data_IF_756909617391
#
_entry.id   IF_756909617391
#
_cell.length_a   1.000
_cell.length_b   1.000
_cell.length_c   1.000
_cell.angle_alpha   90.00
_cell.angle_beta   90.00
_cell.angle_gamma   90.00
#
_symmetry.space_group_name_H-M   'P 1'
#
loop_
_entity.id
_entity.type
_entity.pdbx_description
1 polymer ?
#
# COMPACT_ATOMS: atom_id res chain seq x y z
N UNK A 1 -9.31 -11.76 18.70
CA UNK A 1 -8.51 -12.56 17.44
C UNK A 1 -8.58 -10.89 16.51
N UNK A 2 -7.20 -11.26 16.12
CA UNK A 2 -6.91 -9.84 14.91
C UNK A 2 -6.86 -10.97 13.79
N UNK A 3 -7.78 -10.83 12.62
CA UNK A 3 -7.78 -11.34 11.40
C UNK A 3 -6.14 -11.30 11.03
N UNK A 4 -6.27 -13.16 10.15
CA UNK A 4 -4.89 -13.78 10.41
C UNK A 4 -4.42 -12.27 8.76
N UNK A 5 -3.27 -12.24 8.65
CA UNK A 5 -2.16 -11.59 7.93
C UNK A 5 -2.38 -12.05 6.75
N UNK A 6 -2.97 -11.78 5.57
CA UNK A 6 -3.01 -12.38 4.09
C UNK A 6 -1.80 -11.56 3.47
N UNK A 7 -0.79 -12.09 2.93
CA UNK A 7 0.22 -11.85 2.19
C UNK A 7 -0.19 -10.93 1.22
N UNK A 8 0.33 -9.78 0.70
CA UNK A 8 -0.07 -9.18 -0.24
C UNK A 8 1.01 -9.52 -1.21
N UNK A 9 -0.02 -10.08 -2.30
CA UNK A 9 0.26 -10.96 -3.66
C UNK A 9 1.40 -10.31 -4.43
N UNK A 10 2.49 -10.24 -4.90
CA UNK A 10 3.45 -9.38 -5.62
C UNK A 10 2.78 -9.82 -7.42
N UNK A 11 1.82 -8.47 -7.18
CA UNK A 11 1.45 -8.07 -8.66
C UNK A 11 2.43 -7.80 -9.59
N UNK A 12 3.31 -8.44 -10.20
CA UNK A 12 4.27 -7.36 -10.86
C UNK A 12 3.95 -6.15 -11.53
N UNK A 13 4.80 -5.12 -11.55
CA UNK A 13 4.19 -3.42 -12.25
C UNK A 13 3.63 -3.55 -13.64
N UNK A 14 2.66 -3.52 -13.92
CA UNK A 14 2.10 -3.89 -15.28
C UNK A 14 3.21 -2.73 -16.15
N UNK A 15 3.52 -3.54 -17.58
CA UNK A 15 3.94 -2.85 -18.29
C UNK A 15 3.42 -1.46 -18.88
N UNK A 16 4.56 -0.49 -19.30
CA UNK A 16 4.02 0.85 -19.84
C UNK A 16 3.27 0.59 -21.22
N UNK A 17 2.28 1.68 -21.73
CA UNK A 17 2.23 1.22 -22.93
C UNK A 17 2.14 2.47 -23.51
N UNK A 18 4.12 2.05 -24.10
CA UNK A 18 4.44 3.03 -25.06
C UNK A 18 4.29 3.10 -26.27
N UNK A 19 3.54 2.66 -27.60
CA UNK A 19 3.01 2.86 -28.55
C UNK A 19 1.67 3.92 -28.28
N UNK A 20 0.92 3.46 -27.00
CA UNK A 20 -0.14 4.60 -26.46
C UNK A 20 0.25 5.84 -26.30
N UNK A 21 1.13 5.87 -25.08
CA UNK A 21 1.92 7.54 -24.68
C UNK A 21 2.43 7.64 -26.20
N UNK A 22 3.07 7.36 -27.15
CA UNK A 22 3.41 7.94 -28.39
C UNK A 22 2.80 8.70 -28.87
N UNK A 23 1.35 7.85 -29.43
CA UNK A 23 0.50 8.10 -29.99
C UNK A 23 -0.06 9.57 -29.56
N UNK A 24 -0.68 9.37 -28.41
CA UNK A 24 -1.23 10.80 -27.79
C UNK A 24 -0.43 11.67 -27.78
N UNK A 25 1.34 11.85 -27.37
CA UNK A 25 2.19 12.89 -27.55
C UNK A 25 1.95 13.35 -29.04
N UNK A 26 1.92 12.61 -29.91
CA UNK A 26 1.60 12.98 -30.98
C UNK A 26 0.66 13.85 -30.99
N UNK A 27 -0.56 13.44 -30.95
CA UNK A 27 -1.65 14.40 -31.21
C UNK A 27 -1.94 15.46 -30.58
N UNK A 28 -1.42 15.67 -29.48
CA UNK A 28 -1.32 16.63 -28.14
C UNK A 28 -0.13 17.98 -28.63
N UNK A 29 1.03 16.99 -29.60
CA UNK A 29 1.55 18.44 -30.31
C UNK A 29 1.29 18.82 -31.55
N UNK A 30 0.12 18.31 -32.10
CA UNK A 30 -0.60 18.59 -33.39
C UNK A 30 -1.36 19.70 -33.01
N UNK A 31 -2.25 19.29 -31.87
CA UNK A 31 -3.05 20.55 -31.60
C UNK A 31 -2.27 21.48 -30.41
N UNK A 32 -1.25 21.31 -30.30
CA UNK A 32 -0.61 22.34 -28.72
C UNK A 32 -1.27 22.63 -27.70
N UNK A 33 -1.52 21.04 -27.37
CA UNK A 33 -1.87 21.41 -26.02
C UNK A 33 -1.07 20.05 -25.05
N UNK A 34 -0.41 21.13 -23.79
CA UNK A 34 1.06 19.77 -23.25
C UNK A 34 0.30 19.29 -22.36
N UNK A 35 -0.89 19.94 -21.45
CA UNK A 35 -1.26 19.15 -20.64
C UNK A 35 -1.10 17.62 -20.40
N UNK A 36 -1.38 16.88 -21.62
CA UNK A 36 -1.98 15.14 -22.08
C UNK A 36 -0.55 14.85 -21.71
N UNK A 37 0.65 15.77 -21.97
CA UNK A 37 2.20 15.18 -22.43
C UNK A 37 2.49 15.37 -20.74
N UNK A 38 2.30 16.42 -19.57
CA UNK A 38 2.62 16.24 -18.31
C UNK A 38 2.38 15.27 -17.55
N UNK A 39 0.81 14.93 -18.03
CA UNK A 39 -0.12 13.65 -17.32
C UNK A 39 0.87 12.59 -17.50
N UNK A 40 1.11 12.10 -18.54
CA UNK A 40 1.28 10.71 -19.34
C UNK A 40 3.05 10.87 -18.36
N UNK A 41 4.24 11.81 -18.34
CA UNK A 41 5.24 11.79 -17.36
C UNK A 41 5.28 11.59 -16.08
N UNK A 42 4.20 12.67 -15.33
CA UNK A 42 3.54 12.21 -14.18
C UNK A 42 3.00 10.38 -13.95
N UNK A 43 2.25 9.92 -15.28
CA UNK A 43 1.90 8.43 -14.98
C UNK A 43 2.94 7.65 -14.99
N UNK A 44 3.86 7.48 -15.86
CA UNK A 44 5.42 7.18 -15.81
C UNK A 44 6.18 7.05 -14.38
N UNK A 45 6.54 8.77 -14.22
CA UNK A 45 7.57 8.53 -13.31
C UNK A 45 7.55 8.33 -11.68
N UNK A 46 6.27 9.20 -11.70
CA UNK A 46 5.52 9.29 -10.31
C UNK A 46 4.63 8.85 -9.64
N UNK A 47 4.08 8.13 -10.11
CA UNK A 47 2.82 7.29 -10.20
C UNK A 47 2.79 6.25 -9.13
N UNK A 48 3.67 5.30 -9.49
CA UNK A 48 4.32 4.24 -8.87
C UNK A 48 5.16 4.23 -7.50
N UNK A 49 5.94 5.20 -7.84
CA UNK A 49 6.43 5.42 -6.19
C UNK A 49 7.30 4.61 -6.12
N UNK A 50 7.57 4.40 -4.86
CA UNK A 50 8.47 2.99 -4.20
C UNK A 50 7.52 2.12 -3.40
N UNK A 51 6.21 1.84 -4.15
CA UNK A 51 5.03 0.60 -3.30
C UNK A 51 6.27 -0.34 -3.22
N UNK A 52 6.92 -1.47 -3.87
CA UNK A 52 8.09 -2.30 -3.97
C UNK A 52 8.64 -2.12 -2.30
N UNK A 53 9.04 -0.93 -2.05
CA UNK A 53 9.54 -0.92 -0.41
C UNK A 53 8.35 -1.35 0.67
N UNK A 54 7.32 -0.20 0.46
CA UNK A 54 6.02 -0.21 1.67
C UNK A 54 5.54 -2.03 1.25
N UNK A 55 5.80 -2.53 0.16
CA UNK A 55 5.48 -4.16 0.14
C UNK A 55 6.50 -5.17 0.75
N UNK A 56 7.47 -4.53 0.52
CA UNK A 56 8.82 -5.24 1.75
C UNK A 56 8.74 -5.24 2.64
N UNK A 57 7.65 -4.24 3.30
CA UNK A 57 8.10 -3.47 4.79
C UNK A 57 6.85 -4.35 5.22
N UNK A 58 5.75 -4.59 4.85
CA UNK A 58 4.31 -5.25 4.81
C UNK A 58 4.22 -6.55 5.25
N UNK A 59 5.19 -7.19 4.00
CA UNK A 59 5.68 -8.44 4.16
C UNK A 59 6.09 -8.65 5.88
N UNK A 60 7.30 -8.42 6.27
CA UNK A 60 8.35 -8.28 6.87
C UNK A 60 7.41 -8.16 8.16
N UNK A 61 6.65 -7.21 8.60
CA UNK A 61 6.05 -6.78 9.42
C UNK A 61 4.58 -7.88 9.55
N UNK A 62 4.05 -8.32 8.61
CA UNK A 62 3.17 -9.09 8.93
C UNK A 62 3.38 -11.02 8.63
N UNK A 63 4.57 -11.27 8.49
CA UNK A 63 5.63 -12.41 8.51
C UNK A 63 6.72 -13.21 9.49
N UNK A 64 6.56 -11.64 10.53
CA UNK A 64 7.69 -12.10 11.41
C UNK A 64 6.84 -13.06 12.50
N UNK A 65 7.43 -14.15 12.72
CA UNK A 65 7.29 -15.06 13.65
C UNK A 65 7.92 -14.67 14.70
N UNK A 66 8.94 -13.97 15.56
CA UNK A 66 9.91 -14.12 16.35
C UNK A 66 9.32 -14.04 18.04
N UNK A 67 8.58 -12.53 17.51
CA UNK A 67 7.19 -12.61 18.91
C UNK A 67 6.04 -13.54 19.55
N UNK A 68 5.62 -14.08 18.43
CA UNK A 68 4.82 -15.29 18.84
C UNK A 68 5.62 -16.91 19.08
N UNK A 69 7.27 -17.18 18.41
CA UNK A 69 7.91 -18.29 18.85
C UNK A 69 8.00 -18.06 20.84
N UNK A 70 8.72 -17.05 21.06
CA UNK A 70 9.08 -16.12 22.17
C UNK A 70 7.11 -15.91 22.76
N UNK A 71 6.45 -15.71 22.85
CA UNK A 71 5.23 -16.08 23.68
C UNK A 71 5.27 -17.85 23.85
N UNK A 72 5.79 -18.40 22.72
CA UNK A 72 5.46 -19.91 23.05
C UNK A 72 6.33 -20.94 23.74
N UNK A 73 7.35 -19.84 23.54
CA UNK A 73 8.84 -20.72 25.08
C UNK A 73 8.52 -20.52 26.04
N UNK A 74 8.13 -19.07 26.42
CA UNK A 74 7.54 -18.18 27.81
C UNK A 74 6.24 -19.17 28.58
N UNK A 75 5.34 -19.38 27.26
CA UNK A 75 3.95 -20.50 27.78
C UNK A 75 4.82 -22.18 28.43
N UNK A 76 5.56 -22.17 27.54
CA UNK A 76 6.30 -23.93 27.55
C UNK A 76 7.00 -23.88 29.07
N UNK A 77 7.75 -22.53 29.10
CA UNK A 77 8.76 -22.35 30.16
C UNK A 77 7.85 -22.64 31.48
N UNK A 78 6.91 -21.50 31.72
CA UNK A 78 5.80 -21.75 32.98
C UNK A 78 5.05 -22.93 33.43
N UNK A 79 4.84 -23.61 31.82
CA UNK A 79 4.42 -24.70 32.46
C UNK A 79 5.38 -26.05 32.32
N UNK A 80 6.77 -25.70 32.14
CA UNK A 80 7.60 -27.15 32.82
C UNK A 80 7.88 -26.59 34.11
N UNK A 81 7.68 -25.31 34.44
CA UNK A 81 7.97 -24.74 36.02
C UNK A 81 6.82 -25.00 37.12
N UNK A 82 5.96 -25.20 36.42
CA UNK A 82 4.61 -25.55 37.13
C UNK A 82 4.99 -27.02 37.81
N UNK A 83 5.57 -27.64 37.22
CA UNK A 83 5.85 -29.04 37.45
C UNK A 83 7.09 -29.76 38.74
N UNK A 84 7.60 -28.42 39.57
CA UNK A 84 8.59 -28.49 39.99
C UNK A 84 8.67 -27.30 41.27
N UNK A 85 8.21 -26.08 40.94
CA UNK A 85 7.85 -24.65 41.45
C UNK A 85 6.21 -24.69 42.04
N UNK A 86 6.32 -24.18 43.54
CA UNK A 86 4.90 -23.57 43.97
C UNK A 86 5.20 -22.84 44.57
N UNK A 87 3.92 -21.87 45.50
CA UNK A 87 3.86 -20.86 45.75
C UNK A 87 4.19 -19.24 45.86
N UNK A 88 4.07 -18.47 46.75
CA UNK A 88 3.93 -17.20 46.30
C UNK A 88 4.57 -16.72 45.39
N UNK A 89 6.10 -16.75 45.38
CA UNK A 89 7.02 -16.36 44.40
C UNK A 89 6.64 -17.12 43.13
N UNK A 90 6.32 -18.12 42.79
CA UNK A 90 6.15 -18.55 41.77
C UNK A 90 4.85 -17.88 41.55
N UNK A 91 3.68 -17.76 42.02
CA UNK A 91 2.32 -16.78 41.60
C UNK A 91 2.93 -15.91 40.98
N UNK A 92 3.79 -15.11 41.63
CA UNK A 92 4.21 -13.77 41.20
C UNK A 92 4.95 -13.88 39.96
N UNK A 93 5.65 -14.66 39.46
CA UNK A 93 6.67 -15.21 38.26
C UNK A 93 5.59 -15.51 37.41
N UNK A 94 4.40 -16.43 37.77
CA UNK A 94 3.35 -16.43 36.27
C UNK A 94 2.65 -15.33 36.08
N UNK A 95 2.25 -14.96 37.32
CA UNK A 95 1.27 -13.33 37.17
C UNK A 95 2.41 -12.51 35.91
N UNK A 96 3.78 -12.23 36.14
CA UNK A 96 4.67 -11.41 35.62
C UNK A 96 4.91 -12.11 34.22
N UNK A 97 5.00 -13.16 33.98
CA UNK A 97 5.53 -13.91 32.20
C UNK A 97 3.64 -14.10 31.91
N UNK A 98 2.97 -14.35 32.34
CA UNK A 98 1.36 -13.99 31.71
C UNK A 98 1.04 -12.59 31.40
N UNK A 99 1.50 -11.45 32.25
CA UNK A 99 1.81 -10.15 31.65
C UNK A 99 2.08 -9.87 30.82
N UNK A 100 3.52 -10.46 30.56
CA UNK A 100 4.75 -10.32 29.58
C UNK A 100 4.00 -10.60 28.23
N UNK A 101 3.24 -11.98 27.86
CA UNK A 101 2.64 -12.89 27.07
C UNK A 101 1.31 -12.12 26.33
N UNK A 102 0.92 -10.95 27.79
CA UNK A 102 -0.31 -10.07 27.09
C UNK A 102 0.09 -8.86 26.31
N UNK A 103 1.31 -8.48 26.64
CA UNK A 103 1.75 -7.20 25.81
C UNK A 103 2.16 -7.94 24.58
N UNK A 104 3.34 -8.89 24.27
CA UNK A 104 3.18 -9.58 23.48
C UNK A 104 2.10 -9.77 21.95
N UNK A 105 1.19 -9.88 22.69
CA UNK A 105 0.06 -10.53 22.05
C UNK A 105 -0.65 -9.05 21.89
N UNK A 106 -0.85 -8.25 22.57
CA UNK A 106 -1.19 -6.51 21.80
C UNK A 106 -0.17 -6.22 20.78
N UNK A 107 1.20 -6.42 21.20
CA UNK A 107 2.01 -5.50 19.85
C UNK A 107 1.91 -6.79 18.67
N UNK A 108 1.78 -7.79 18.37
CA UNK A 108 1.61 -8.75 17.59
C UNK A 108 0.14 -8.25 16.73
N UNK A 109 -0.81 -8.00 17.32
CA UNK A 109 -2.24 -7.14 16.93
C UNK A 109 -1.61 -5.82 16.00
N UNK A 110 -1.05 -5.42 16.81
CA UNK A 110 -0.68 -3.80 16.53
C UNK A 110 0.34 -4.30 15.08
N UNK A 111 1.40 -5.15 15.26
CA UNK A 111 2.40 -5.03 13.75
C UNK A 111 1.24 -5.85 13.28
N UNK A 112 0.19 -7.18 12.80
CA UNK A 112 -0.78 -7.12 11.86
C UNK A 112 -1.64 -5.94 11.33
N UNK A 113 -2.03 -5.00 12.25
CA UNK A 113 -2.64 -4.03 11.52
C UNK A 113 -1.80 -2.92 10.79
N UNK A 114 -0.47 -3.22 11.18
CA UNK A 114 0.30 -2.15 10.37
C UNK A 114 0.66 -2.78 8.64
N UNK A 115 1.16 -3.96 9.18
CA UNK A 115 0.99 -4.35 7.64
C UNK A 115 -0.29 -4.84 6.88
N UNK A 116 -1.43 -4.98 7.37
CA UNK A 116 -2.47 -4.91 6.20
C UNK A 116 -2.75 -3.41 6.23
N UNK A 117 -2.69 -2.57 6.61
CA UNK A 117 -2.95 -1.32 6.11
C UNK A 117 -1.74 -0.30 4.77
N UNK A 118 -0.29 -1.23 5.54
CA UNK A 118 0.65 -0.98 4.42
C UNK A 118 0.53 -1.46 3.08
N UNK A 119 -0.15 -3.15 3.51
CA UNK A 119 -0.97 -3.86 2.28
C UNK A 119 -1.79 -3.01 1.24
N UNK A 120 -2.99 -2.86 2.03
CA UNK A 120 -3.76 -1.67 1.52
C UNK A 120 -3.45 -0.82 0.36
N UNK A 121 -2.61 -0.43 1.10
CA UNK A 121 -1.91 1.32 0.83
C UNK A 121 -0.99 1.03 -0.77
N UNK A 122 -0.79 -0.29 -0.94
CA UNK A 122 0.37 -0.83 -1.87
C UNK A 122 -0.78 -1.14 -2.80
N UNK A 123 -1.62 -1.93 -2.97
CA UNK A 123 -2.69 -2.26 -3.41
C UNK A 123 -3.71 -1.40 -4.30
N UNK A 124 -3.91 0.08 -3.79
CA UNK A 124 -4.26 1.17 -3.64
C UNK A 124 -3.66 1.68 -5.17
N UNK A 125 -2.62 2.01 -4.81
CA UNK A 125 -1.26 1.85 -5.66
C UNK A 125 -0.92 1.28 -7.17
N UNK A 126 -0.87 -0.06 -7.34
CA UNK A 126 -1.17 -0.98 -7.97
C UNK A 126 -2.33 -0.56 -8.92
N UNK A 127 -3.20 -0.92 -8.09
CA UNK A 127 -4.73 -0.19 -9.26
C UNK A 127 -5.14 0.73 -9.70
N UNK A 128 -5.05 2.26 -9.04
CA UNK A 128 -4.35 3.47 -9.61
C UNK A 128 -3.48 3.21 -10.94
N UNK A 129 -2.19 2.85 -10.72
CA UNK A 129 -1.12 2.46 -11.90
C UNK A 129 -2.03 1.70 -13.31
N UNK A 130 -2.38 0.62 -13.00
CA UNK A 130 -3.82 -0.53 -13.96
C UNK A 130 -4.52 0.44 -14.48
N UNK A 131 -5.43 1.04 -14.11
CA UNK A 131 -6.32 2.39 -14.20
C UNK A 131 -5.68 3.60 -14.94
N UNK A 132 -4.32 3.72 -14.74
CA UNK A 132 -3.91 5.04 -15.78
C UNK A 132 -3.49 4.17 -17.01
N UNK A 133 -2.75 3.35 -16.61
CA UNK A 133 -2.63 2.38 -18.23
C UNK A 133 -3.44 2.21 -18.93
N UNK A 134 -4.62 2.32 -18.56
CA UNK A 134 -6.07 1.77 -18.88
C UNK A 134 -6.78 3.05 -20.01
N UNK A 135 -6.69 4.30 -18.94
CA UNK A 135 -7.07 5.31 -19.65
C UNK A 135 -6.29 5.93 -20.98
N UNK A 136 -4.57 5.71 -20.93
CA UNK A 136 -3.75 5.88 -21.82
C UNK A 136 -4.04 5.00 -22.93
N UNK A 137 -4.50 4.21 -22.89
CA UNK A 137 -4.80 3.02 -23.84
C UNK A 137 -6.22 3.00 -24.34
N UNK A 138 -7.30 3.76 -23.75
CA UNK A 138 -8.47 4.24 -24.31
C UNK A 138 -8.32 5.82 -25.08
N UNK A 139 -7.65 6.75 -24.17
CA UNK A 139 -6.88 7.66 -25.06
C UNK A 139 -6.64 7.42 -26.37
N UNK A 140 -5.61 6.93 -26.58
CA UNK A 140 -4.73 6.01 -27.68
C UNK A 140 -5.98 5.71 -28.76
N UNK A 141 -7.25 5.00 -28.24
CA UNK A 141 -7.80 4.38 -29.24
C UNK A 141 -8.77 5.09 -29.69
N UNK A 142 -9.27 6.40 -28.92
CA UNK A 142 -10.22 7.57 -29.17
C UNK A 142 -9.57 8.19 -30.32
N UNK A 143 -7.82 8.58 -30.39
CA UNK A 143 -7.14 9.48 -30.78
C UNK A 143 -6.78 8.89 -32.28
N UNK A 144 -7.16 7.41 -32.34
CA UNK A 144 -7.06 6.66 -33.58
C UNK A 144 -8.13 6.62 -34.67
N UNK A 145 -9.54 7.25 -34.04
CA UNK A 145 -10.32 7.78 -34.64
C UNK A 145 -10.92 8.68 -35.19
N UNK A 146 -9.96 9.52 -34.43
CA UNK A 146 -10.54 11.39 -34.61
C UNK A 146 -8.78 11.79 -35.29
N UNK A 147 -7.51 11.24 -35.01
CA UNK A 147 -6.24 11.97 -35.61
C UNK A 147 -6.22 11.72 -37.02
N UNK A 148 -6.59 10.98 -37.58
CA UNK A 148 -6.48 10.58 -39.28
C UNK A 148 -6.72 11.51 -39.77
N UNK A 149 -8.20 11.93 -39.62
CA UNK A 149 -8.64 13.24 -40.30
C UNK A 149 -7.79 14.46 -39.43
N UNK A 150 -7.29 14.52 -38.80
CA UNK A 150 -6.67 15.86 -38.15
C UNK A 150 -4.85 15.85 -39.21
N UNK A 151 -4.50 14.62 -39.11
CA UNK A 151 -3.29 14.47 -40.37
C UNK A 151 -3.32 14.82 -41.42
N UNK A 152 -4.63 14.35 -42.13
CA UNK A 152 -5.50 14.52 -43.69
C UNK A 152 -5.31 15.87 -43.22
N UNK A 153 -6.24 16.96 -42.48
CA UNK A 153 -6.10 17.91 -42.94
C UNK A 153 -4.87 19.08 -42.63
N UNK A 154 -3.39 19.10 -41.85
CA UNK A 154 -2.31 19.20 -41.56
C UNK A 154 -1.38 19.16 -43.00
N UNK A 155 -1.45 18.17 -43.45
CA UNK A 155 -0.53 17.43 -44.55
C UNK A 155 -1.53 18.59 -45.79
N UNK A 156 -0.67 19.18 -46.51
CA UNK A 156 -0.46 19.87 -47.66
C UNK A 156 -1.83 18.59 -48.82
N UNK A 157 -2.21 17.93 -48.79
CA UNK A 157 -2.66 17.39 -49.44
C UNK A 157 -3.97 17.80 -50.03
N UNK A 158 -4.09 18.73 -51.20
CA UNK A 158 -5.81 19.25 -51.38
C UNK A 158 -6.71 18.45 -51.82
N UNK A 159 -6.86 17.54 -50.75
CA UNK A 159 -8.08 16.36 -51.18
C UNK A 159 -9.08 17.38 -51.20
N UNK A 160 -10.27 17.47 -52.97
CA UNK A 160 -11.41 18.26 -53.05
C UNK A 160 -12.51 18.21 -52.33
N UNK A 161 -12.06 17.24 -50.88
CA UNK A 161 -13.04 17.25 -50.30
C UNK A 161 -13.08 17.35 -48.77
N UNK A 162 -12.31 17.64 -48.48
CA UNK A 162 -12.15 18.10 -46.95
C UNK A 162 -11.71 19.39 -46.64
N UNK A 163 -13.02 19.63 -45.94
CA UNK A 163 -13.70 21.45 -45.60
C UNK A 163 -13.34 21.26 -44.32
N UNK A 164 -12.76 23.19 -44.64
CA UNK A 164 -11.77 23.60 -43.10
C UNK A 164 -12.94 23.05 -41.99
N UNK A 165 -13.92 22.65 -42.11
CA UNK A 165 -14.78 22.88 -41.23
C UNK A 165 -15.10 20.94 -40.66
N UNK A 166 -14.67 20.57 -41.69
CA UNK A 166 -14.18 19.14 -41.08
C UNK A 166 -12.89 18.92 -40.61
N UNK A 167 -11.95 19.54 -40.33
CA UNK A 167 -10.51 19.71 -40.05
C UNK A 167 -10.93 20.26 -38.45
N UNK A 168 -11.60 21.82 -38.40
CA UNK A 168 -11.73 22.03 -37.00
C UNK A 168 -12.69 21.25 -36.08
N UNK A 169 -13.99 20.44 -36.21
CA UNK A 169 -14.46 19.45 -35.58
C UNK A 169 -13.56 18.45 -35.14
N UNK A 170 -12.24 17.48 -36.04
CA UNK A 170 -11.67 16.69 -35.85
C UNK A 170 -10.54 17.33 -35.05
N UNK A 171 -10.28 18.47 -34.87
CA UNK A 171 -9.19 19.15 -33.99
C UNK A 171 -10.37 19.08 -32.99
N UNK A 172 -11.32 19.71 -32.32
CA UNK A 172 -12.40 20.06 -31.03
C UNK A 172 -12.20 18.24 -30.79
N UNK A 173 -12.84 17.38 -31.46
CA UNK A 173 -13.27 15.98 -30.92
C UNK A 173 -11.32 15.16 -30.23
N UNK A 174 -10.50 15.33 -31.20
CA UNK A 174 -8.71 15.45 -30.55
C UNK A 174 -8.66 16.16 -29.10
N UNK A 175 -8.94 17.28 -29.02
CA UNK A 175 -9.02 17.98 -27.96
C UNK A 175 -9.38 17.73 -26.60
N UNK A 176 -11.13 17.15 -27.02
CA UNK A 176 -12.30 16.32 -26.19
C UNK A 176 -11.54 15.51 -25.41
N UNK A 177 -10.64 14.59 -26.28
CA UNK A 177 -9.94 12.94 -26.20
C UNK A 177 -9.29 13.39 -24.94
N UNK A 178 -8.32 14.45 -25.41
CA UNK A 178 -6.94 14.76 -24.64
C UNK A 178 -7.34 15.15 -22.90
N UNK A 179 -8.85 15.72 -23.39
CA UNK A 179 -9.01 16.38 -22.04
C UNK A 179 -9.68 15.45 -20.56
N UNK A 180 -10.15 14.62 -21.58
CA UNK A 180 -11.42 13.50 -20.87
C UNK A 180 -10.14 12.70 -20.27
N UNK A 181 -9.38 12.48 -20.84
CA UNK A 181 -7.93 11.53 -20.47
C UNK A 181 -7.27 12.78 -19.44
N UNK A 182 -6.73 13.50 -19.21
CA UNK A 182 -6.68 14.26 -18.30
C UNK A 182 -7.09 14.46 -17.15
N UNK A 183 -8.59 14.40 -17.39
CA UNK A 183 -9.78 14.68 -16.47
C UNK A 183 -9.97 13.73 -15.55
N UNK A 184 -9.95 11.99 -16.08
CA UNK A 184 -10.17 10.81 -15.83
C UNK A 184 -8.52 10.32 -14.91
N UNK A 185 -7.42 10.75 -15.11
CA UNK A 185 -6.11 11.05 -14.52
C UNK A 185 -6.45 11.71 -13.34
N UNK A 186 -6.86 13.00 -13.27
CA UNK A 186 -6.34 13.82 -12.26
C UNK A 186 -7.66 13.01 -11.55
N UNK A 187 -9.04 12.64 -11.63
CA UNK A 187 -10.26 12.12 -11.02
C UNK A 187 -9.48 10.86 -10.25
N UNK A 188 -9.11 10.13 -10.83
CA UNK A 188 -8.38 8.54 -10.06
C UNK A 188 -6.69 9.36 -9.53
N UNK A 189 -6.29 10.28 -9.52
CA UNK A 189 -5.09 10.22 -8.45
C UNK A 189 -5.71 11.21 -7.28
N UNK A 190 -6.80 12.21 -7.38
CA UNK A 190 -7.65 12.65 -6.16
C UNK A 190 -8.36 11.31 -5.65
N UNK A 191 -8.91 10.48 -6.05
CA UNK A 191 -9.34 9.39 -5.56
C UNK A 191 -8.29 8.64 -4.68
N UNK A 192 -7.44 7.91 -5.55
CA UNK A 192 -6.51 7.39 -4.54
C UNK A 192 -5.77 8.18 -3.51
N UNK A 193 -5.32 9.42 -3.73
CA UNK A 193 -4.81 10.37 -2.83
C UNK A 193 -5.47 10.33 -1.43
N UNK A 194 -7.33 10.56 -1.78
CA UNK A 194 -8.11 10.25 -0.62
C UNK A 194 -8.03 9.17 0.02
N UNK A 195 -8.29 8.02 -0.51
CA UNK A 195 -8.02 6.52 -0.10
C UNK A 195 -6.56 6.72 0.71
N UNK A 196 -5.83 6.73 0.12
CA UNK A 196 -4.20 6.73 1.05
C UNK A 196 -4.21 7.91 2.48
N UNK A 197 -5.24 9.38 1.84
CA UNK A 197 -5.20 9.84 3.13
C UNK A 197 -6.13 9.48 4.47
N UNK A 198 -7.03 8.60 3.67
CA UNK A 198 -7.71 7.46 4.88
C UNK A 198 -6.76 6.55 5.32
N UNK A 199 -6.04 6.20 5.06
CA UNK A 199 -5.18 4.84 5.45
C UNK A 199 -3.63 5.82 5.89
N UNK A 200 -3.63 6.85 5.71
CA UNK A 200 -2.81 7.39 6.30
C UNK A 200 -3.35 8.18 7.95
N UNK A 201 -4.45 8.59 7.97
CA UNK A 201 -5.10 9.19 9.19
C UNK A 201 -5.45 7.65 9.89
N UNK A 202 -5.20 6.17 9.60
CA UNK A 202 -5.51 5.37 10.22
C UNK A 202 -3.67 5.07 10.57
N UNK A 203 -2.91 5.74 9.92
CA UNK A 203 -1.51 5.50 10.01
C UNK A 203 -0.82 6.45 11.02
N UNK A 204 -1.86 7.92 11.10
CA UNK A 204 -1.33 8.56 12.40
C UNK A 204 -1.33 8.02 13.49
N UNK A 205 -2.95 7.00 13.41
CA UNK A 205 -3.00 6.22 14.96
C UNK A 205 -2.01 4.70 15.02
N UNK A 206 -0.92 4.77 13.66
CA UNK A 206 0.17 3.76 13.55
C UNK A 206 1.66 4.34 14.24
N UNK A 207 1.71 6.24 14.53
CA UNK A 207 2.62 6.62 15.44
C UNK A 207 2.23 6.30 16.58
N UNK A 208 1.05 6.47 16.69
CA UNK A 208 0.25 6.48 18.17
C UNK A 208 0.65 4.83 18.96
N UNK A 209 0.25 4.55 18.26
CA UNK A 209 0.46 2.77 18.56
C UNK A 209 1.90 2.46 18.36
N UNK A 210 2.63 2.91 17.77
CA UNK A 210 4.47 3.17 17.98
C UNK A 210 4.73 3.22 19.85
N UNK A 211 3.62 4.36 20.14
CA UNK A 211 3.84 4.64 21.70
C UNK A 211 2.88 3.67 22.19
N UNK A 212 2.34 3.21 21.92
CA UNK A 212 1.42 1.66 22.68
C UNK A 212 2.25 0.47 22.64
N UNK A 213 3.47 0.09 22.11
CA UNK A 213 4.61 -1.00 22.35
C UNK A 213 4.90 -0.76 23.95
N UNK A 214 4.03 -1.91 24.30
CA UNK A 214 4.62 -1.78 26.33
C UNK A 214 5.51 -2.18 26.21
N UNK A 215 6.47 -1.97 26.67
CA UNK A 215 7.45 -2.46 28.03
C UNK A 215 7.08 -3.57 29.05
N UNK A 216 6.72 -4.51 28.78
CA UNK A 216 7.05 -5.82 29.93
C UNK A 216 7.25 -4.93 31.13
N UNK A 217 6.76 -4.96 32.61
CA UNK A 217 6.45 -4.36 33.57
C UNK A 217 8.04 -5.13 34.00
N UNK A 218 9.03 -3.95 34.84
CA UNK A 218 10.39 -4.86 34.97
C UNK A 218 10.23 -6.35 36.53
N UNK A 219 10.87 -7.39 36.02
CA UNK A 219 10.69 -8.22 37.04
C UNK A 219 10.64 -7.67 38.09
N UNK A 220 9.51 -8.21 39.48
CA UNK A 220 9.58 -7.67 40.59
C UNK A 220 11.10 -8.06 41.31
N UNK A 221 10.98 -7.25 42.71
CA UNK A 221 12.55 -7.73 43.32
C UNK A 221 12.51 -8.83 43.95
N UNK A 222 13.56 -9.66 43.72
CA UNK A 222 13.78 -10.99 44.21
C UNK A 222 13.35 -11.05 46.08
N UNK A 223 12.97 -12.44 46.61
CA UNK A 223 12.59 -12.56 47.53
C UNK A 223 14.09 -12.17 48.62
N UNK A 224 14.08 -11.59 49.43
CA UNK A 224 15.21 -11.45 49.95
C UNK A 224 15.86 -12.25 51.20
N UNK A 225 14.69 -13.10 51.36
CA UNK A 225 14.50 -14.30 52.21
C UNK A 225 14.50 -15.66 51.84
N UNK A 226 15.45 -16.77 51.92
CA UNK A 226 15.78 -17.75 51.49
C UNK A 226 14.51 -18.33 52.15
N UNK A 227 13.59 -18.83 53.00
CA UNK A 227 12.24 -18.65 53.56
C UNK A 227 11.07 -18.36 52.45
N UNK A 228 11.02 -17.11 52.01
CA UNK A 228 10.52 -17.20 50.90
C UNK A 228 10.29 -17.59 49.72
N UNK A 229 11.02 -18.32 49.24
CA UNK A 229 11.68 -19.04 48.12
C UNK A 229 11.02 -20.45 47.91
N UNK A 230 10.32 -20.95 49.08
CA UNK A 230 9.60 -22.08 49.38
C UNK A 230 9.57 -23.23 47.88
N UNK A 231 10.53 -23.40 47.84
CA UNK A 231 10.18 -24.52 46.30
C UNK A 231 10.08 -25.56 47.18
N UNK A 232 9.06 -26.28 47.36
CA UNK A 232 8.06 -26.95 47.12
C UNK A 232 8.47 -28.50 46.24
N UNK A 233 9.07 -29.47 46.55
CA UNK A 233 9.48 -30.57 45.56
C UNK A 233 7.99 -30.81 45.39
N UNK A 234 7.95 -31.75 44.15
CA UNK A 234 6.21 -32.29 43.64
C UNK A 234 6.37 -33.49 44.53
N UNK A 235 5.28 -33.96 45.22
CA UNK A 235 5.39 -35.46 45.48
C UNK A 235 5.15 -36.40 44.07
#
# INVERSE_FOLDING_TARGET
MAPPYTPVQHQGKPPYPQDADEKIRKAAKIVFYDAPIQTLDMIKTQLFGSSEKAEQIANNWGQDTVMNDSKTEINTAKDNLAAYWEGPAYNAFNSYASNTVGVMDKDLATMGSIATTLGQSVSTVYQTYASAITFIGNCAADLGKAGLYVLLAAGTIEIPFVDVITAGVAADKVIDALSSFVKNVTTLISSATTQIGQYKSQGISFANLGQQFQNPEPLPEAPKHVGEWHVHPNK
#
